data_IF_989916207607
#
_entry.id   IF_989916207607
#
_cell.length_a   1.000
_cell.length_b   1.000
_cell.length_c   1.000
_cell.angle_alpha   90.00
_cell.angle_beta   90.00
_cell.angle_gamma   90.00
#
_symmetry.space_group_name_H-M   'P 1'
#
loop_
_entity.id
_entity.type
_entity.pdbx_description
1 polymer ?
#
# COMPACT_ATOMS: atom_id res chain seq x y z
N UNK A 1 -15.80 -17.94 81.96
CA UNK A 1 -15.73 -18.44 80.32
C UNK A 1 -16.70 -16.71 79.19
N UNK A 2 -15.70 -16.29 78.73
CA UNK A 2 -15.85 -15.42 77.81
C UNK A 2 -15.52 -15.80 76.15
N UNK A 3 -16.35 -16.41 75.52
CA UNK A 3 -15.89 -16.62 74.36
C UNK A 3 -15.16 -15.37 73.53
N UNK A 4 -14.29 -15.68 72.75
CA UNK A 4 -13.79 -14.81 71.85
C UNK A 4 -14.47 -14.74 70.35
N UNK A 5 -14.88 -13.71 69.61
CA UNK A 5 -15.03 -13.87 68.50
C UNK A 5 -14.33 -13.53 67.45
N UNK A 6 -14.01 -14.33 66.00
CA UNK A 6 -13.19 -14.05 65.29
C UNK A 6 -13.13 -12.51 64.80
N UNK A 7 -12.03 -12.20 64.22
CA UNK A 7 -11.94 -10.65 63.49
C UNK A 7 -13.00 -11.22 61.83
N UNK A 8 -13.52 -9.81 61.48
CA UNK A 8 -14.05 -10.12 59.91
C UNK A 8 -12.93 -9.74 59.30
N UNK A 9 -12.87 -10.56 57.99
CA UNK A 9 -11.92 -10.98 56.62
C UNK A 9 -12.57 -9.67 56.18
N UNK A 10 -11.53 -8.01 56.19
CA UNK A 10 -11.94 -7.36 55.04
C UNK A 10 -12.05 -8.05 53.68
N UNK A 11 -12.67 -7.65 52.64
CA UNK A 11 -12.84 -7.82 51.62
C UNK A 11 -11.37 -7.27 50.86
N UNK A 12 -10.79 -8.05 50.05
CA UNK A 12 -9.79 -7.68 49.00
C UNK A 12 -10.91 -8.06 47.29
N UNK A 13 -11.06 -6.63 46.85
CA UNK A 13 -11.68 -6.73 45.72
C UNK A 13 -10.61 -7.64 44.65
N UNK A 14 -11.17 -8.15 43.53
CA UNK A 14 -10.46 -9.28 42.72
C UNK A 14 -9.63 -9.45 42.34
N UNK A 15 -8.73 -9.37 41.65
CA UNK A 15 -7.53 -9.47 40.66
C UNK A 15 -8.17 -9.43 39.11
N UNK A 16 -7.53 -8.48 38.46
CA UNK A 16 -8.28 -8.71 37.13
C UNK A 16 -7.58 -9.76 36.20
N UNK A 17 -8.29 -11.04 36.27
CA UNK A 17 -7.90 -12.28 35.38
C UNK A 17 -9.03 -12.06 34.25
N UNK A 18 -8.12 -11.92 33.23
CA UNK A 18 -8.91 -12.31 31.60
C UNK A 18 -10.70 -11.62 31.43
N UNK A 19 -10.78 -10.42 30.74
CA UNK A 19 -11.43 -9.97 29.79
C UNK A 19 -11.45 -10.71 28.98
N UNK A 20 -12.36 -11.56 28.78
CA UNK A 20 -13.22 -11.98 26.94
C UNK A 20 -12.21 -11.18 26.15
N UNK A 21 -11.74 -11.49 25.26
CA UNK A 21 -11.63 -10.83 23.93
C UNK A 21 -12.95 -10.17 23.36
N UNK A 22 -13.13 -8.88 23.12
CA UNK A 22 -14.51 -8.65 22.62
C UNK A 22 -14.29 -8.79 21.16
N UNK A 23 -15.72 -9.45 20.52
CA UNK A 23 -15.68 -10.01 19.48
C UNK A 23 -15.11 -9.04 18.18
N UNK A 24 -14.52 -8.76 17.51
CA UNK A 24 -13.78 -8.08 16.81
C UNK A 24 -14.64 -7.91 15.14
N UNK A 25 -14.80 -6.45 15.29
CA UNK A 25 -15.76 -5.72 14.23
C UNK A 25 -15.89 -6.87 13.05
N UNK A 26 -17.26 -7.14 12.65
CA UNK A 26 -17.37 -7.86 11.06
C UNK A 26 -16.41 -7.07 10.20
N UNK A 27 -15.92 -8.06 9.40
CA UNK A 27 -14.47 -7.80 8.31
C UNK A 27 -15.91 -6.93 6.72
N UNK A 28 -15.45 -5.36 6.89
CA UNK A 28 -16.32 -4.88 6.43
C UNK A 28 -16.02 -5.20 4.29
N UNK A 29 -17.25 -5.32 3.60
CA UNK A 29 -16.70 -5.53 1.97
C UNK A 29 -16.30 -3.71 2.08
N UNK A 30 -15.22 -3.53 0.76
CA UNK A 30 -14.91 -2.40 0.60
C UNK A 30 -15.67 -1.47 -0.18
N UNK A 31 -15.39 -0.24 -0.53
CA UNK A 31 -16.60 0.35 -1.86
C UNK A 31 -15.39 0.91 -2.60
N UNK A 32 -14.06 0.47 -2.29
CA UNK A 32 -12.99 1.05 -3.14
C UNK A 32 -13.11 -0.22 -4.38
N UNK A 33 -13.35 0.24 -5.74
CA UNK A 33 -14.14 -0.09 -6.58
C UNK A 33 -13.38 -1.01 -7.69
N UNK A 34 -11.89 -1.46 -7.06
CA UNK A 34 -11.00 -2.29 -7.69
C UNK A 34 -10.35 -3.30 -6.76
N UNK A 35 -11.23 -3.31 -5.52
CA UNK A 35 -10.54 -4.65 -4.45
C UNK A 35 -11.56 -5.24 -3.98
N UNK A 36 -11.76 -5.99 -3.30
CA UNK A 36 -13.06 -7.05 -2.56
C UNK A 36 -13.26 -6.55 -1.26
N UNK A 37 -11.85 -6.43 -0.47
CA UNK A 37 -11.81 -6.85 0.65
C UNK A 37 -10.68 -5.63 1.50
N UNK A 38 -11.03 -4.72 2.78
CA UNK A 38 -9.99 -4.19 3.46
C UNK A 38 -10.03 -4.76 4.39
N UNK A 39 -8.08 -5.07 4.74
CA UNK A 39 -7.31 -5.34 6.15
C UNK A 39 -6.57 -4.22 6.49
N UNK A 40 -6.75 -3.76 7.42
CA UNK A 40 -6.34 -2.66 8.08
C UNK A 40 -5.57 -3.05 9.61
N UNK A 41 -4.10 -3.34 9.37
CA UNK A 41 -3.32 -3.55 10.50
C UNK A 41 -2.90 -2.50 11.30
N UNK A 42 -3.26 -1.29 10.70
CA UNK A 42 -2.85 0.04 10.82
C UNK A 42 -3.49 1.33 10.99
N UNK A 43 -4.24 2.23 11.32
CA UNK A 43 -4.98 3.38 11.50
C UNK A 43 -4.06 4.62 11.70
N UNK A 44 -4.44 5.79 11.11
CA UNK A 44 -3.73 6.84 11.31
C UNK A 44 -2.76 7.17 10.23
N UNK A 45 -2.39 8.43 10.16
CA UNK A 45 -1.43 9.00 9.01
C UNK A 45 -1.39 10.35 9.32
N UNK A 46 -0.09 10.89 9.25
CA UNK A 46 0.43 12.11 8.91
C UNK A 46 0.58 12.63 7.45
N UNK A 47 0.02 13.57 7.08
CA UNK A 47 -0.59 14.71 5.40
C UNK A 47 0.87 14.65 5.08
N UNK A 48 1.51 14.18 3.97
CA UNK A 48 2.65 14.73 3.91
C UNK A 48 3.10 15.17 1.88
N UNK A 49 1.52 15.76 1.29
CA UNK A 49 1.59 15.94 0.27
C UNK A 49 0.29 16.89 0.05
N UNK A 50 -0.02 17.61 -1.33
CA UNK A 50 -1.39 18.13 -1.33
C UNK A 50 -2.55 17.33 -1.66
N UNK A 51 -2.16 16.18 -2.21
CA UNK A 51 -2.56 15.09 -2.06
C UNK A 51 -3.50 14.78 -0.74
N UNK A 52 -3.06 15.22 0.40
CA UNK A 52 -3.72 14.96 1.64
C UNK A 52 -4.46 16.25 2.09
N UNK A 53 -4.53 17.23 1.40
CA UNK A 53 -5.78 18.31 1.97
C UNK A 53 -6.94 17.99 2.17
N UNK A 54 -8.11 17.25 1.49
CA UNK A 54 -9.31 16.67 1.11
C UNK A 54 -9.30 15.27 1.89
N UNK A 55 -8.12 14.53 2.34
CA UNK A 55 -8.16 13.20 2.89
C UNK A 55 -9.20 12.78 4.02
N UNK A 56 -10.02 11.70 2.74
CA UNK A 56 -11.77 11.12 3.16
C UNK A 56 -11.37 10.05 4.63
N UNK A 57 -9.78 9.63 5.09
CA UNK A 57 -9.65 8.79 6.06
C UNK A 57 -9.38 9.80 7.25
N UNK A 58 -9.43 11.23 7.25
CA UNK A 58 -9.02 12.17 8.53
C UNK A 58 -10.25 12.61 9.11
N UNK A 59 -11.33 12.60 7.62
CA UNK A 59 -12.69 13.16 8.26
C UNK A 59 -13.19 12.00 8.39
N UNK A 60 -12.99 10.78 7.90
CA UNK A 60 -13.90 9.58 8.65
C UNK A 60 -13.56 9.30 10.47
N UNK A 61 -11.64 9.54 10.24
CA UNK A 61 -11.51 9.00 11.67
C UNK A 61 -12.02 10.05 12.53
N UNK A 62 -12.17 11.34 12.35
CA UNK A 62 -12.81 12.02 13.09
C UNK A 62 -14.24 11.71 13.72
N UNK A 63 -14.92 11.14 12.52
CA UNK A 63 -15.93 10.83 12.97
C UNK A 63 -16.28 9.82 13.77
N UNK A 64 -15.38 8.34 12.92
CA UNK A 64 -15.42 7.31 13.83
C UNK A 64 -14.76 7.22 15.25
N UNK A 65 -14.10 8.26 15.94
CA UNK A 65 -13.91 8.96 17.03
C UNK A 65 -15.13 9.71 17.68
N UNK A 66 -16.15 10.24 16.99
CA UNK A 66 -17.40 10.87 17.54
C UNK A 66 -18.39 9.97 17.91
N UNK A 67 -17.78 8.30 17.19
CA UNK A 67 -19.36 7.34 17.57
C UNK A 67 -18.20 6.47 18.47
N UNK A 68 -17.15 6.65 19.06
CA UNK A 68 -16.48 5.78 20.05
C UNK A 68 -15.85 4.82 19.84
N UNK A 69 -15.72 4.41 18.38
CA UNK A 69 -15.08 3.62 17.79
C UNK A 69 -13.64 3.00 18.34
N UNK A 70 -13.21 2.27 18.98
CA UNK A 70 -11.64 1.85 19.77
C UNK A 70 -10.80 2.57 18.97
N UNK A 71 -10.68 1.85 17.81
CA UNK A 71 -9.19 2.30 16.96
C UNK A 71 -9.03 3.80 16.83
N UNK A 72 -9.97 4.60 16.96
CA UNK A 72 -9.88 6.07 16.55
C UNK A 72 -9.85 6.68 17.50
N UNK A 73 -9.64 6.51 18.76
CA UNK A 73 -9.74 7.01 19.94
C UNK A 73 -8.27 8.57 20.32
N UNK A 74 -6.90 7.59 19.26
CA UNK A 74 -6.04 8.31 20.02
C UNK A 74 -5.64 9.46 18.39
N UNK A 75 -5.41 10.71 19.45
CA UNK A 75 -5.62 11.77 18.77
C UNK A 75 -4.07 12.04 17.89
N UNK A 76 -3.98 12.68 16.82
CA UNK A 76 -2.99 13.04 16.12
C UNK A 76 -2.24 14.27 15.98
N UNK A 77 -1.36 14.05 15.58
CA UNK A 77 -0.28 15.44 15.46
C UNK A 77 -1.49 16.37 14.89
N UNK A 78 -2.03 17.92 15.59
CA UNK A 78 -2.77 19.21 15.52
C UNK A 78 -2.30 19.82 13.87
N UNK A 79 -1.26 19.65 13.35
CA UNK A 79 -1.16 20.11 12.08
C UNK A 79 -0.92 18.82 10.91
N UNK A 80 -0.24 17.75 11.53
CA UNK A 80 -0.13 16.61 10.23
C UNK A 80 -0.86 15.84 9.89
N UNK A 81 -1.81 15.84 11.46
CA UNK A 81 -3.19 14.77 11.69
C UNK A 81 -4.09 15.55 12.51
N UNK A 82 -5.31 14.73 12.89
CA UNK A 82 -5.80 15.31 13.66
C UNK A 82 -6.96 14.09 15.10
N UNK A 83 -8.33 14.60 15.31
CA UNK A 83 -8.91 14.01 16.04
C UNK A 83 -9.56 11.98 15.32
N UNK A 84 -8.60 11.41 16.61
CA UNK A 84 -8.98 10.12 15.83
C UNK A 84 -8.03 9.14 14.99
N UNK A 85 -6.85 10.32 14.10
CA UNK A 85 -5.99 10.05 13.50
C UNK A 85 -4.02 9.70 13.84
N UNK A 86 -4.27 9.55 15.16
CA UNK A 86 -3.01 8.95 15.46
C UNK A 86 -2.87 7.81 14.57
N UNK A 87 -1.04 7.40 14.61
CA UNK A 87 -1.21 6.29 14.06
C UNK A 87 -1.04 5.35 15.10
N UNK A 88 -1.67 4.47 14.93
CA UNK A 88 -2.13 3.10 15.84
C UNK A 88 -1.66 1.94 14.99
N UNK A 89 -0.56 0.94 15.22
CA UNK A 89 -0.88 -0.14 15.29
C UNK A 89 -1.61 -1.25 15.48
N UNK A 90 -2.73 -2.48 15.43
CA UNK A 90 -3.33 -3.14 15.22
C UNK A 90 -2.70 -4.90 15.64
N UNK A 91 -2.31 -5.12 16.52
CA UNK A 91 -1.94 -6.76 16.29
C UNK A 91 -2.97 -7.71 16.43
N UNK A 92 -4.13 -7.70 16.91
CA UNK A 92 -5.52 -8.32 17.08
C UNK A 92 -5.70 -8.91 15.85
N UNK A 93 -5.36 -7.43 14.50
CA UNK A 93 -5.51 -7.87 13.28
C UNK A 93 -4.90 -8.81 12.31
N UNK A 94 -3.73 -9.15 12.81
CA UNK A 94 -2.53 -9.70 12.25
C UNK A 94 -3.30 -11.04 11.69
N UNK A 95 -3.80 -11.89 12.38
CA UNK A 95 -4.77 -13.37 12.32
C UNK A 95 -6.02 -12.94 11.33
N UNK A 96 -6.28 -12.03 10.64
CA UNK A 96 -7.74 -12.12 10.60
C UNK A 96 -7.27 -12.40 9.19
N UNK A 97 -6.62 -12.71 8.06
CA UNK A 97 -6.34 -12.89 6.59
C UNK A 97 -6.24 -14.53 6.71
N UNK A 98 -5.39 -15.41 7.55
CA UNK A 98 -5.66 -16.50 8.11
C UNK A 98 -6.68 -16.95 8.52
N UNK A 99 -8.06 -16.74 7.97
CA UNK A 99 -9.09 -17.20 8.67
C UNK A 99 -9.79 -17.27 6.81
N UNK A 100 -9.27 -16.56 6.01
CA UNK A 100 -10.18 -16.58 4.94
C UNK A 100 -9.50 -17.52 3.72
N UNK A 101 -10.61 -18.34 3.64
CA UNK A 101 -10.72 -19.33 3.04
C UNK A 101 -10.84 -19.36 1.23
N UNK A 102 -11.22 -18.59 0.66
CA UNK A 102 -11.69 -17.90 -0.71
C UNK A 102 -10.50 -17.17 -0.91
N UNK A 103 -10.19 -17.23 -1.99
CA UNK A 103 -9.11 -16.45 -2.83
C UNK A 103 -9.84 -14.80 -3.08
N UNK A 104 -9.45 -13.80 -2.76
CA UNK A 104 -9.75 -12.20 -2.46
C UNK A 104 -8.52 -11.23 -2.89
N UNK A 105 -9.01 -10.35 -3.17
CA UNK A 105 -8.36 -8.78 -3.26
C UNK A 105 -8.58 -7.64 -2.07
N UNK A 106 -7.55 -7.69 -1.47
CA UNK A 106 -7.61 -7.32 -0.20
C UNK A 106 -6.64 -5.93 -0.44
N UNK A 107 -7.01 -4.74 -0.25
CA UNK A 107 -6.36 -3.88 -0.08
C UNK A 107 -6.61 -3.41 1.47
N UNK A 108 -4.74 -3.61 1.75
CA UNK A 108 -4.14 -3.08 3.00
C UNK A 108 -4.39 -1.68 3.40
N UNK A 109 -4.38 -1.56 4.65
CA UNK A 109 -4.47 -0.26 5.38
C UNK A 109 -5.57 0.54 4.12
N UNK A 110 -7.06 0.98 4.33
CA UNK A 110 -7.54 2.09 3.63
C UNK A 110 -7.36 3.36 4.75
N UNK A 111 -7.53 3.17 5.79
CA UNK A 111 -7.55 4.31 7.24
C UNK A 111 -6.22 4.46 7.42
N UNK A 112 -4.96 4.13 6.88
CA UNK A 112 -3.57 4.57 7.03
C UNK A 112 -2.62 4.59 6.27
N UNK A 113 -1.41 4.72 6.74
CA UNK A 113 -0.62 4.26 5.44
C UNK A 113 0.74 3.25 5.97
N UNK A 114 0.55 1.77 5.33
CA UNK A 114 1.35 0.68 5.95
C UNK A 114 3.19 0.97 6.10
N UNK A 115 3.34 2.39 5.26
CA UNK A 115 5.05 2.49 5.52
C UNK A 115 5.36 3.61 6.18
N UNK A 116 4.33 4.00 7.02
CA UNK A 116 4.36 5.39 7.92
C UNK A 116 5.90 5.12 8.57
N UNK A 117 6.55 6.29 9.32
CA UNK A 117 7.40 6.41 10.00
C UNK A 117 7.49 5.76 10.85
N UNK A 118 6.23 5.77 11.89
CA UNK A 118 6.55 5.10 13.04
C UNK A 118 5.28 3.95 13.11
N UNK A 119 5.36 3.22 12.08
CA UNK A 119 5.37 1.80 12.07
C UNK A 119 6.27 1.09 12.32
N UNK A 120 6.54 -0.01 13.51
CA UNK A 120 8.24 -0.53 13.21
C UNK A 120 7.94 -1.50 12.20
N UNK A 121 9.31 -1.43 12.23
CA UNK A 121 9.75 -2.67 11.08
C UNK A 121 9.85 -4.03 11.53
N UNK A 122 9.88 -4.94 12.73
CA UNK A 122 9.12 -5.44 13.40
C UNK A 122 7.44 -6.38 12.97
N UNK A 123 6.89 -5.44 12.95
CA UNK A 123 5.41 -5.42 12.44
C UNK A 123 4.76 -4.92 11.28
N UNK A 124 6.10 -4.65 10.49
CA UNK A 124 6.03 -4.78 8.92
C UNK A 124 6.07 -6.11 8.07
N UNK A 125 7.18 -6.84 8.75
CA UNK A 125 7.25 -8.14 8.73
C UNK A 125 6.80 -9.18 9.26
N UNK A 126 5.62 -9.10 10.72
CA UNK A 126 4.59 -9.31 10.88
C UNK A 126 3.26 -9.38 9.87
N UNK A 127 3.44 -8.43 9.25
CA UNK A 127 2.12 -8.31 8.09
C UNK A 127 2.66 -8.67 7.11
N UNK A 128 3.66 -8.91 6.55
CA UNK A 128 4.23 -9.06 5.28
C UNK A 128 4.43 -10.71 5.48
N UNK A 129 4.79 -11.52 6.67
CA UNK A 129 4.47 -12.61 6.79
C UNK A 129 3.07 -13.49 6.96
N UNK A 130 2.21 -12.43 7.40
CA UNK A 130 0.88 -12.89 7.02
C UNK A 130 0.22 -13.13 5.78
N UNK A 131 1.13 -11.70 4.66
CA UNK A 131 0.70 -12.08 3.60
C UNK A 131 1.42 -13.59 3.02
N UNK A 132 2.45 -13.97 3.29
CA UNK A 132 3.37 -14.75 2.58
C UNK A 132 2.30 -15.88 3.38
N UNK A 133 2.34 -16.49 4.36
CA UNK A 133 1.11 -17.75 4.89
C UNK A 133 0.15 -17.27 3.91
N UNK A 134 -0.50 -16.79 3.12
CA UNK A 134 -1.75 -16.66 2.60
C UNK A 134 -1.83 -16.60 1.47
N UNK A 135 -0.92 -16.88 0.54
CA UNK A 135 -0.94 -16.73 -0.99
C UNK A 135 -2.16 -17.31 -1.86
N UNK A 136 -3.09 -17.42 -1.81
CA UNK A 136 -4.36 -17.68 -2.46
C UNK A 136 -5.16 -16.32 -2.18
N UNK A 137 -4.56 -15.31 -1.12
CA UNK A 137 -5.39 -13.33 -1.34
C UNK A 137 -4.58 -12.92 -2.55
N UNK A 138 -4.65 -11.56 -3.09
CA UNK A 138 -3.65 -10.88 -3.75
C UNK A 138 -4.04 -9.48 -2.72
N UNK A 139 -2.72 -9.13 -2.48
CA UNK A 139 -2.69 -7.77 -1.67
C UNK A 139 -1.64 -6.79 -2.22
N UNK A 140 -2.61 -5.66 -2.23
CA UNK A 140 -2.96 -4.31 -2.99
C UNK A 140 -2.22 -3.36 -1.68
N UNK A 141 -1.37 -2.87 -1.42
CA UNK A 141 -0.86 -2.07 -0.74
C UNK A 141 -0.13 -0.75 -1.07
N UNK A 142 -0.47 0.61 -0.79
CA UNK A 142 -0.87 2.23 -1.23
C UNK A 142 -0.25 2.77 -0.11
N UNK A 143 0.83 3.31 -0.92
CA UNK A 143 1.88 4.16 -0.10
C UNK A 143 2.46 5.84 -0.20
N UNK A 144 2.07 6.97 0.21
CA UNK A 144 2.65 8.01 -0.12
C UNK A 144 4.38 8.13 -0.21
N UNK A 145 4.75 7.25 0.57
CA UNK A 145 6.62 6.69 1.27
C UNK A 145 7.04 5.58 0.66
N UNK A 146 6.98 5.28 -0.92
CA UNK A 146 7.92 4.52 -1.21
C UNK A 146 9.50 4.58 -1.16
N UNK A 147 10.01 5.42 -1.15
CA UNK A 147 11.64 5.26 -0.42
C UNK A 147 11.68 4.77 0.92
N UNK A 148 11.10 5.00 2.24
CA UNK A 148 10.64 3.84 2.69
C UNK A 148 10.47 2.83 2.52
N UNK A 149 9.60 2.12 1.58
CA UNK A 149 9.19 1.08 1.71
C UNK A 149 10.25 0.16 0.79
N UNK A 150 10.94 0.88 -0.23
CA UNK A 150 12.23 0.51 -0.73
C UNK A 150 13.26 0.25 0.09
N UNK A 151 13.57 0.89 0.78
CA UNK A 151 15.05 0.89 2.20
C UNK A 151 14.20 -0.49 2.98
N UNK A 152 12.85 -0.50 3.54
CA UNK A 152 12.85 -1.94 4.13
C UNK A 152 13.19 -3.16 3.73
N UNK A 153 12.66 -2.65 1.91
CA UNK A 153 12.10 -3.98 1.33
C UNK A 153 13.06 -4.98 1.01
N UNK A 154 14.04 -3.60 0.31
CA UNK A 154 15.71 -3.97 -0.33
C UNK A 154 16.73 -3.51 0.47
N UNK A 155 16.66 -4.02 2.25
CA UNK A 155 18.00 -3.28 3.01
C UNK A 155 19.26 -4.33 2.44
N UNK A 156 20.31 -3.48 2.85
CA UNK A 156 21.37 -4.18 2.53
C UNK A 156 22.01 -5.02 3.87
N UNK A 157 22.68 -6.09 3.70
CA UNK A 157 23.51 -6.39 5.11
C UNK A 157 24.76 -5.63 5.52
N UNK A 158 24.96 -5.05 6.52
CA UNK A 158 26.03 -4.69 6.41
C UNK A 158 27.01 -5.65 7.58
N UNK A 159 26.76 -6.66 7.63
CA UNK A 159 27.86 -7.86 8.49
C UNK A 159 28.51 -8.23 7.58
N UNK A 160 29.05 -8.13 6.06
CA UNK A 160 30.09 -8.53 5.47
C UNK A 160 30.19 -9.47 4.81
N UNK A 161 28.82 -10.45 5.36
CA UNK A 161 28.60 -11.88 4.72
C UNK A 161 28.06 -11.91 3.87
N UNK A 162 27.58 -10.58 2.68
CA UNK A 162 27.18 -10.65 1.50
C UNK A 162 25.68 -11.08 1.12
N UNK A 163 25.05 -11.41 2.17
CA UNK A 163 23.58 -11.47 1.99
C UNK A 163 23.41 -10.32 0.63
N UNK A 164 22.07 -11.21 0.17
CA UNK A 164 21.25 -10.32 -0.98
C UNK A 164 20.20 -9.12 -0.55
N UNK A 165 19.78 -7.66 -1.04
CA UNK A 165 19.13 -7.14 -0.67
C UNK A 165 17.84 -7.73 -0.12
N UNK A 166 17.31 -7.17 1.16
CA UNK A 166 16.29 -7.59 1.27
C UNK A 166 15.85 -9.00 2.30
N UNK A 167 17.16 -9.03 2.17
CA UNK A 167 17.17 -10.62 3.11
C UNK A 167 16.87 -10.71 4.81
N UNK A 168 17.25 -9.39 5.82
CA UNK A 168 16.95 -9.49 7.08
C UNK A 168 15.57 -8.94 6.96
N UNK A 169 14.78 -8.43 6.21
CA UNK A 169 13.48 -8.23 6.30
C UNK A 169 12.65 -9.64 5.75
N UNK A 170 13.36 -10.37 5.05
CA UNK A 170 12.98 -11.82 5.33
C UNK A 170 12.88 -12.29 5.91
N UNK A 171 13.94 -12.30 6.82
CA UNK A 171 14.43 -13.22 8.15
C UNK A 171 13.85 -12.88 9.14
N UNK A 172 13.04 -11.39 9.50
CA UNK A 172 12.40 -10.73 9.92
C UNK A 172 10.89 -11.22 9.91
N UNK A 173 10.34 -11.39 9.05
CA UNK A 173 9.32 -12.64 8.33
C UNK A 173 9.25 -13.94 9.16
N UNK A 174 10.72 -14.81 9.26
CA UNK A 174 10.20 -16.10 9.45
C UNK A 174 10.42 -15.94 11.21
N UNK A 175 11.43 -14.60 11.84
CA UNK A 175 10.63 -14.67 13.25
C UNK A 175 9.84 -14.34 13.49
N UNK A 176 8.62 -13.75 12.82
CA UNK A 176 7.75 -13.46 13.06
C UNK A 176 6.39 -14.55 12.89
N UNK A 177 7.17 -15.78 12.48
CA UNK A 177 6.42 -16.74 12.23
C UNK A 177 6.95 -18.05 13.27
N UNK A 178 7.94 -17.89 14.47
CA UNK A 178 8.82 -18.73 15.62
C UNK A 178 8.11 -18.52 16.46
N UNK A 179 7.30 -20.07 17.26
CA UNK A 179 6.61 -19.67 18.24
C UNK A 179 7.58 -18.97 19.83
N UNK A 180 8.90 -18.93 19.73
CA UNK A 180 9.62 -18.86 20.80
C UNK A 180 9.97 -16.94 20.43
N UNK A 181 9.58 -16.29 19.23
CA UNK A 181 9.53 -14.88 19.22
C UNK A 181 8.94 -14.15 19.88
N UNK A 182 9.70 -12.92 20.00
CA UNK A 182 8.33 -11.84 20.85
C UNK A 182 7.54 -10.96 19.92
N UNK A 183 7.82 -11.64 18.62
CA UNK A 183 7.14 -11.14 17.33
C UNK A 183 6.31 -11.80 16.95
N UNK A 184 6.07 -13.35 17.87
CA UNK A 184 5.51 -14.13 17.03
C UNK A 184 4.15 -13.95 16.54
N UNK A 185 3.24 -14.67 15.71
CA UNK A 185 2.44 -14.29 14.82
C UNK A 185 1.30 -15.26 15.39
N UNK A 186 0.49 -15.86 16.13
CA UNK A 186 -0.64 -16.81 15.94
C UNK A 186 -1.23 -17.31 15.07
N UNK A 187 -0.61 -18.49 14.68
CA UNK A 187 -1.47 -19.23 13.47
C UNK A 187 -0.37 -18.85 12.06
N UNK A 188 0.75 -18.77 12.57
CA UNK A 188 1.99 -19.08 11.40
C UNK A 188 2.42 -20.16 11.60
N UNK A 189 3.33 -20.72 10.71
CA UNK A 189 3.69 -22.13 10.70
C UNK A 189 5.40 -21.61 10.11
N UNK A 190 6.45 -22.19 11.08
CA UNK A 190 7.61 -21.64 10.41
C UNK A 190 7.78 -22.30 9.01
N UNK A 191 9.00 -21.65 8.49
CA UNK A 191 9.85 -22.02 7.46
C UNK A 191 8.64 -20.77 6.06
N UNK A 192 8.31 -19.73 6.81
CA UNK A 192 8.20 -19.05 5.73
C UNK A 192 9.04 -18.16 5.00
N UNK A 193 9.61 -18.34 5.14
CA UNK A 193 11.35 -17.89 4.49
C UNK A 193 11.56 -18.35 3.33
N UNK A 194 11.71 -19.76 3.48
CA UNK A 194 11.97 -21.05 2.50
C UNK A 194 10.68 -21.56 1.03
N UNK A 195 9.96 -21.07 2.02
CA UNK A 195 8.21 -21.67 1.03
C UNK A 195 7.85 -20.64 0.10
N UNK A 196 8.30 -19.03 0.45
CA UNK A 196 7.78 -18.12 0.05
C UNK A 196 8.95 -17.21 -1.04
N UNK A 197 8.54 -17.41 -2.50
CA UNK A 197 9.13 -16.56 -3.17
C UNK A 197 9.34 -15.15 -3.05
N UNK A 198 10.50 -14.31 -3.54
CA UNK A 198 10.78 -12.91 -3.14
C UNK A 198 11.14 -12.20 -4.60
N UNK A 199 10.33 -11.03 -5.14
CA UNK A 199 9.29 -10.96 -4.00
C UNK A 199 8.19 -11.46 -3.85
N UNK A 200 7.20 -11.26 -3.34
CA UNK A 200 6.14 -12.28 -2.35
C UNK A 200 4.76 -12.06 -3.79
N UNK A 201 4.68 -13.31 -4.32
CA UNK A 201 4.09 -12.93 -5.92
C UNK A 201 2.62 -12.25 -5.67
N UNK A 202 2.13 -12.65 -4.60
CA UNK A 202 0.71 -12.36 -4.10
C UNK A 202 0.15 -11.00 -3.28
N UNK A 203 1.86 -10.02 -3.41
CA UNK A 203 1.80 -8.60 -3.04
C UNK A 203 2.15 -7.06 -4.11
N UNK A 204 1.41 -6.88 -4.17
CA UNK A 204 1.13 -5.77 -5.29
C UNK A 204 1.69 -4.26 -4.27
N UNK A 205 2.16 -3.67 -4.38
CA UNK A 205 2.98 -2.52 -4.11
C UNK A 205 2.23 -1.02 -4.93
N UNK A 206 1.71 0.09 -4.94
CA UNK A 206 1.82 1.27 -5.21
C UNK A 206 2.06 2.20 -4.77
N UNK A 207 2.08 3.52 -5.36
CA UNK A 207 2.07 4.93 -4.67
C UNK A 207 1.49 5.85 -5.40
N UNK A 208 0.63 6.90 -4.30
CA UNK A 208 -0.12 7.68 -5.14
C UNK A 208 1.09 8.89 -5.91
N UNK A 209 0.47 9.61 -6.75
CA UNK A 209 0.76 10.73 -7.71
C UNK A 209 0.32 11.39 -7.74
N UNK A 210 -0.08 12.96 -7.20
CA UNK A 210 -1.30 13.90 -7.49
C UNK A 210 -0.98 14.80 -8.24
N UNK A 211 0.44 14.34 -8.90
CA UNK A 211 0.79 15.89 -10.32
C UNK A 211 2.64 15.61 -10.04
N UNK A 212 3.04 16.15 -11.47
CA UNK A 212 4.47 15.58 -12.00
C UNK A 212 5.43 15.56 -10.69
N UNK A 213 5.40 16.44 -9.43
CA UNK A 213 6.71 16.73 -8.48
C UNK A 213 6.73 15.46 -7.65
N UNK A 214 5.71 15.21 -7.69
CA UNK A 214 5.42 13.33 -6.83
C UNK A 214 5.78 12.33 -7.75
N UNK A 215 5.66 12.57 -8.68
CA UNK A 215 5.94 11.28 -9.77
C UNK A 215 7.61 11.21 -10.03
N UNK A 216 7.73 12.15 -10.47
CA UNK A 216 9.50 12.61 -10.21
C UNK A 216 10.33 11.76 -8.91
N UNK A 217 9.70 12.49 -7.98
CA UNK A 217 10.02 11.60 -6.44
C UNK A 217 9.40 10.39 -5.96
N UNK A 218 8.77 9.89 -6.43
CA UNK A 218 8.25 8.11 -6.14
C UNK A 218 8.09 7.54 -6.82
N UNK A 219 8.30 8.17 -7.63
CA UNK A 219 7.97 6.32 -9.02
C UNK A 219 9.31 5.76 -9.14
N UNK A 220 10.83 6.75 -9.12
CA UNK A 220 12.23 6.16 -9.02
C UNK A 220 12.72 4.97 -7.81
N UNK A 221 11.65 5.43 -6.81
CA UNK A 221 11.31 4.65 -5.54
C UNK A 221 10.77 3.81 -5.41
N UNK A 222 9.11 3.82 -6.46
CA UNK A 222 8.36 2.15 -6.69
C UNK A 222 9.57 1.60 -7.43
N UNK A 223 9.87 1.60 -8.44
CA UNK A 223 10.75 0.87 -9.29
C UNK A 223 11.68 0.41 -8.77
N UNK A 224 12.14 0.56 -7.44
CA UNK A 224 13.14 -0.27 -6.45
C UNK A 224 12.74 -1.26 -5.77
N UNK A 225 11.25 -0.74 -5.39
CA UNK A 225 10.86 -1.67 -4.13
C UNK A 225 10.35 -3.08 -4.82
N UNK A 226 10.55 -4.08 -4.26
CA UNK A 226 10.17 -5.41 -4.86
C UNK A 226 8.88 -5.96 -4.57
N UNK A 227 8.11 -5.92 -5.68
CA UNK A 227 6.66 -6.04 -5.60
C UNK A 227 5.99 -7.24 -7.10
N UNK A 228 5.25 -7.79 -6.85
CA UNK A 228 4.99 -8.65 -8.09
C UNK A 228 3.56 -7.95 -8.92
N UNK A 229 3.40 -6.30 -8.41
CA UNK A 229 3.07 -5.33 -9.76
C UNK A 229 3.62 -4.30 -8.65
N UNK A 230 4.03 -3.54 -9.29
CA UNK A 230 4.47 -2.42 -9.09
C UNK A 230 2.77 -0.89 -9.59
N UNK A 231 2.12 -0.29 -9.13
CA UNK A 231 0.94 0.28 -9.52
C UNK A 231 1.18 2.02 -9.36
N UNK A 232 0.34 2.95 -10.00
CA UNK A 232 0.66 4.40 -9.43
C UNK A 232 -1.14 4.40 -9.38
N UNK A 233 -1.34 4.85 -8.19
CA UNK A 233 -2.93 5.41 -7.70
C UNK A 233 -2.56 7.17 -7.67
N UNK A 234 -2.73 7.63 -8.87
CA UNK A 234 -3.29 9.14 -9.37
C UNK A 234 -4.82 9.39 -8.93
N UNK A 235 -5.38 8.91 -7.95
CA UNK A 235 -6.56 9.28 -7.00
C UNK A 235 -6.37 10.14 -5.90
N UNK A 236 -6.12 11.63 -5.88
CA UNK A 236 -6.68 12.53 -7.32
C UNK A 236 -5.44 12.92 -7.61
N UNK A 237 -6.10 12.92 -8.79
CA UNK A 237 -4.99 13.47 -9.78
C UNK A 237 -5.29 15.35 -9.71
N UNK A 238 -4.13 16.08 -9.63
CA UNK A 238 -4.64 17.17 -9.12
C UNK A 238 -3.74 17.99 -10.07
N UNK A 239 -2.37 17.26 -11.08
CA UNK A 239 -1.74 18.08 -11.97
C UNK A 239 -1.28 17.28 -12.88
N UNK A 240 -0.88 17.69 -14.08
CA UNK A 240 -0.29 17.33 -15.14
C UNK A 240 0.36 15.82 -14.32
N UNK A 241 0.54 14.94 -15.47
CA UNK A 241 1.59 13.88 -15.34
C UNK A 241 2.09 13.31 -16.68
N UNK A 242 2.82 13.54 -16.74
CA UNK A 242 3.92 12.43 -17.97
C UNK A 242 4.65 11.27 -17.45
N UNK A 243 4.37 10.69 -17.99
CA UNK A 243 5.07 9.35 -17.22
C UNK A 243 5.97 8.67 -18.53
N UNK A 244 5.63 9.62 -19.59
CA UNK A 244 7.05 9.10 -21.22
C UNK A 244 8.66 10.00 -20.59
N UNK A 245 8.34 10.99 -19.93
CA UNK A 245 9.34 11.78 -19.59
C UNK A 245 9.48 13.17 -20.88
N UNK A 246 10.28 13.79 -20.01
CA UNK A 246 10.29 15.14 -20.92
C UNK A 246 10.97 14.89 -22.19
N UNK A 247 10.37 15.48 -23.39
CA UNK A 247 10.97 15.60 -24.30
C UNK A 247 11.49 16.78 -24.55
N UNK A 248 13.20 16.69 -23.80
CA UNK A 248 14.00 18.21 -23.86
C UNK A 248 14.41 18.37 -25.11
N UNK A 249 13.88 20.11 -25.64
CA UNK A 249 14.80 20.58 -26.74
C UNK A 249 15.99 21.00 -26.79
N UNK A 250 16.72 20.12 -26.93
CA UNK A 250 17.64 20.84 -27.15
C UNK A 250 19.28 19.92 -27.29
N UNK A 251 20.60 20.28 -28.04
CA UNK A 251 21.77 18.96 -27.75
C UNK A 251 22.24 18.49 -26.75
N UNK A 252 20.57 18.25 -25.41
CA UNK A 252 21.19 17.33 -24.58
C UNK A 252 20.42 16.17 -25.05
N UNK A 253 20.59 14.46 -24.49
CA UNK A 253 20.34 13.53 -24.86
C UNK A 253 19.00 13.89 -23.76
N UNK A 254 17.35 13.18 -24.32
CA UNK A 254 16.71 13.65 -23.66
C UNK A 254 16.68 12.21 -22.44
N UNK A 255 16.21 12.53 -21.14
CA UNK A 255 15.88 11.58 -20.54
C UNK A 255 14.63 11.03 -20.59
N UNK A 256 14.21 10.03 -21.37
CA UNK A 256 13.05 9.57 -21.34
C UNK A 256 12.90 9.15 -19.88
N UNK A 257 12.45 9.19 -19.24
CA UNK A 257 11.51 8.14 -18.15
C UNK A 257 10.97 7.27 -18.31
N UNK A 258 11.73 5.66 -18.44
CA UNK A 258 11.39 4.72 -18.84
C UNK A 258 10.40 3.66 -17.90
N UNK A 259 9.20 4.24 -17.35
CA UNK A 259 8.83 4.06 -16.26
C UNK A 259 7.60 3.07 -16.61
N UNK A 260 7.27 2.66 -17.76
CA UNK A 260 6.37 2.23 -18.44
C UNK A 260 6.89 1.00 -19.40
N UNK A 261 7.97 1.41 -20.25
CA UNK A 261 8.54 0.36 -20.48
C UNK A 261 9.55 -0.38 -20.21
N UNK A 262 10.08 0.14 -19.25
CA UNK A 262 11.10 -0.73 -18.88
C UNK A 262 12.50 -0.94 -19.28
N UNK A 263 13.28 -0.09 -19.96
CA UNK A 263 14.27 -0.25 -21.02
C UNK A 263 15.01 -1.32 -20.89
N UNK A 264 15.64 -1.96 -21.94
CA UNK A 264 16.49 -3.02 -21.69
C UNK A 264 17.81 -2.37 -21.19
N UNK A 265 17.92 -2.74 -20.12
CA UNK A 265 19.47 -2.88 -19.30
C UNK A 265 20.28 -4.18 -19.92
N UNK A 266 21.60 -3.89 -19.74
CA UNK A 266 22.48 -4.99 -19.29
C UNK A 266 22.28 -5.78 -18.16
N UNK A 267 22.51 -6.72 -17.82
CA UNK A 267 22.64 -7.93 -16.63
C UNK A 267 23.79 -6.86 -15.84
N UNK A 268 24.08 -7.19 -15.04
CA UNK A 268 25.45 -6.76 -13.91
C UNK A 268 26.36 -7.86 -14.47
N UNK A 269 27.38 -7.11 -14.49
CA UNK A 269 28.20 -7.86 -15.34
C UNK A 269 28.87 -9.37 -14.51
N UNK A 270 29.06 -10.59 -15.38
CA UNK A 270 29.07 -11.82 -14.75
C UNK A 270 30.59 -11.91 -15.18
N UNK A 271 31.62 -12.32 -14.07
CA UNK A 271 32.97 -12.57 -14.41
C UNK A 271 33.18 -14.11 -14.95
N UNK A 272 33.37 -14.68 -16.13
CA UNK A 272 33.70 -15.75 -16.57
C UNK A 272 35.10 -15.93 -16.88
N UNK A 273 35.55 -17.10 -16.79
CA UNK A 273 37.02 -17.52 -17.13
C UNK A 273 37.73 -16.70 -18.08
N UNK A 274 36.81 -16.25 -19.22
CA UNK A 274 37.17 -15.69 -20.44
C UNK A 274 36.76 -14.58 -20.93
N UNK A 275 36.49 -13.54 -19.68
CA UNK A 275 36.14 -12.34 -19.75
C UNK A 275 34.52 -11.83 -19.00
N UNK A 276 34.06 -10.31 -19.12
CA UNK A 276 32.58 -9.87 -18.79
C UNK A 276 31.87 -10.36 -19.58
N UNK A 277 30.63 -11.13 -19.21
CA UNK A 277 29.67 -11.40 -19.97
C UNK A 277 28.60 -10.54 -19.53
N UNK A 278 28.11 -9.78 -20.58
CA UNK A 278 26.72 -8.78 -20.69
C UNK A 278 25.75 -9.73 -21.15
N UNK A 279 24.77 -9.85 -20.45
CA UNK A 279 23.81 -10.70 -20.81
C UNK A 279 22.83 -9.64 -21.68
N UNK A 280 22.37 -9.54 -22.56
CA UNK A 280 21.28 -8.37 -23.98
C UNK A 280 20.10 -8.32 -23.23
N UNK A 281 19.34 -7.39 -22.51
CA UNK A 281 17.89 -7.18 -22.84
C UNK A 281 17.41 -7.40 -21.53
N UNK A 282 17.29 -7.42 -20.16
CA UNK A 282 16.33 -7.45 -18.45
C UNK A 282 15.66 -6.02 -18.87
N UNK A 283 14.23 -6.21 -19.60
CA UNK A 283 13.60 -5.03 -19.27
C UNK A 283 13.89 -4.74 -17.64
N UNK A 284 13.82 -3.76 -17.62
CA UNK A 284 14.41 -3.18 -15.83
C UNK A 284 12.71 -2.67 -15.70
N UNK A 285 13.21 -2.58 -14.45
CA UNK A 285 11.86 -1.81 -13.69
C UNK A 285 11.09 -1.51 -14.13
N UNK A 286 9.44 -1.42 -14.58
CA UNK A 286 8.65 -0.76 -15.04
C UNK A 286 7.15 -1.15 -13.82
N UNK A 287 5.94 0.24 -14.63
CA UNK A 287 4.92 0.16 -13.81
C UNK A 287 3.94 -1.07 -14.63
N UNK A 288 3.58 -1.52 -13.86
CA UNK A 288 2.13 -2.73 -14.25
C UNK A 288 1.22 -2.54 -14.34
N UNK A 289 0.68 -1.38 -13.87
CA UNK A 289 -0.95 -0.76 -13.42
C UNK A 289 -0.91 0.59 -13.43
N UNK A 290 -1.86 1.36 -13.84
CA UNK A 290 -1.81 2.75 -13.61
C UNK A 290 -3.58 3.40 -13.17
N UNK A 291 -3.89 3.64 -11.98
CA UNK A 291 -5.34 4.05 -11.64
C UNK A 291 -5.18 5.78 -12.03
N UNK A 292 -6.58 6.18 -12.42
CA UNK A 292 -6.38 7.53 -12.56
C UNK A 292 -8.15 7.78 -12.21
N UNK A 293 -8.07 8.87 -11.32
CA UNK A 293 -9.06 9.37 -10.67
C UNK A 293 -9.26 11.10 -10.25
N UNK A 294 -10.41 11.66 -10.14
CA UNK A 294 -10.58 12.98 -10.08
C UNK A 294 -10.82 13.00 -8.79
N UNK A 295 -10.55 14.06 -7.67
CA UNK A 295 -11.17 13.97 -6.23
C UNK A 295 -12.58 14.06 -6.13
N UNK A 296 -13.17 13.51 -5.14
CA UNK A 296 -14.64 13.28 -4.78
C UNK A 296 -15.04 14.04 -3.43
N UNK A 297 -16.02 14.73 -3.56
CA UNK A 297 -16.76 15.03 -1.92
C UNK A 297 -16.76 16.86 -1.80
N UNK A 298 -16.71 17.16 -1.48
CA UNK A 298 -16.87 18.65 -0.59
C UNK A 298 -15.76 19.15 -0.76
N UNK A 299 -15.52 20.43 -1.45
CA UNK A 299 -14.23 20.73 -1.65
C UNK A 299 -13.17 20.06 -2.38
N UNK A 300 -13.79 19.05 -3.30
CA UNK A 300 -13.18 18.51 -4.60
C UNK A 300 -12.17 19.72 -4.90
N UNK A 301 -11.22 19.10 -5.68
CA UNK A 301 -10.48 19.88 -6.72
C UNK A 301 -10.47 19.81 -7.98
N UNK A 302 -10.87 19.96 -9.22
CA UNK A 302 -10.79 20.26 -10.44
C UNK A 302 -10.02 19.34 -10.91
N UNK A 303 -10.33 18.16 -11.94
CA UNK A 303 -9.19 17.53 -12.43
C UNK A 303 -9.52 17.66 -14.12
N UNK A 304 -8.27 18.22 -14.97
CA UNK A 304 -8.26 18.31 -15.75
C UNK A 304 -8.57 17.02 -16.74
N UNK A 305 -9.84 16.55 -17.87
CA UNK A 305 -9.74 15.50 -17.88
C UNK A 305 -8.47 15.57 -19.20
N UNK A 306 -8.04 16.38 -19.64
CA UNK A 306 -7.34 16.04 -20.63
C UNK A 306 -6.31 15.61 -20.56
N UNK A 307 -5.41 16.07 -18.79
CA UNK A 307 -4.84 14.61 -18.22
C UNK A 307 -4.74 13.44 -18.17
N UNK A 308 -6.12 12.93 -17.76
CA UNK A 308 -6.33 11.63 -17.39
C UNK A 308 -6.13 11.09 -19.63
N UNK A 309 -6.69 11.83 -19.81
CA UNK A 309 -6.73 11.14 -21.70
C UNK A 309 -5.29 11.16 -21.82
N UNK A 310 -4.25 12.04 -21.83
CA UNK A 310 -2.73 11.84 -21.87
C UNK A 310 -2.25 10.64 -21.27
N UNK A 311 -2.19 10.40 -20.12
CA UNK A 311 -1.60 8.99 -19.25
C UNK A 311 -2.70 7.65 -20.00
N UNK A 312 -4.11 7.82 -20.47
CA UNK A 312 -3.92 6.82 -21.28
C UNK A 312 -3.55 6.50 -22.34
N UNK A 313 -3.67 7.19 -22.48
CA UNK A 313 -2.92 7.28 -24.14
C UNK A 313 -1.21 6.56 -24.15
N UNK A 314 -0.49 7.11 -23.01
CA UNK A 314 0.90 6.92 -22.50
C UNK A 314 0.71 5.70 -22.05
N UNK A 315 0.23 5.04 -21.42
CA UNK A 315 -0.36 3.54 -20.78
C UNK A 315 -0.73 2.43 -21.96
N UNK A 316 -1.88 2.84 -22.79
CA UNK A 316 -1.98 2.18 -24.32
C UNK A 316 -0.98 2.02 -24.99
N UNK A 317 -0.17 3.02 -25.30
CA UNK A 317 1.07 2.93 -26.09
C UNK A 317 2.20 1.73 -25.24
N UNK A 318 2.30 2.20 -24.11
CA UNK A 318 3.36 1.03 -23.51
C UNK A 318 2.56 -0.27 -23.46
N UNK A 319 1.75 -0.43 -23.57
CA UNK A 319 1.31 -1.55 -22.93
C UNK A 319 1.00 -2.04 -21.60
N UNK A 320 0.99 -1.27 -20.56
CA UNK A 320 0.62 -0.24 -19.10
C UNK A 320 -0.90 -0.53 -19.14
N UNK A 321 -1.31 -1.75 -18.29
CA UNK A 321 -2.86 -1.68 -17.86
C UNK A 321 -3.37 -0.01 -17.10
N UNK A 322 -4.19 0.23 -17.60
CA UNK A 322 -4.76 1.42 -17.11
C UNK A 322 -6.41 1.37 -16.52
N UNK A 323 -6.72 1.82 -15.13
CA UNK A 323 -7.79 2.04 -15.12
C UNK A 323 -8.42 3.37 -14.62
N UNK A 324 -9.62 3.89 -15.48
CA UNK A 324 -10.02 5.31 -14.86
C UNK A 324 -11.05 4.98 -14.03
N UNK A 325 -11.09 5.56 -12.93
CA UNK A 325 -11.84 5.29 -11.96
C UNK A 325 -13.16 6.27 -11.79
N UNK A 326 -13.10 7.59 -12.14
CA UNK A 326 -13.76 8.69 -11.57
C UNK A 326 -13.58 10.09 -12.34
N UNK A 327 -13.99 10.53 -12.97
CA UNK A 327 -13.73 11.77 -13.52
C UNK A 327 -13.44 13.35 -12.41
N UNK A 328 -14.34 13.10 -10.81
CA UNK A 328 -14.36 14.00 -9.87
C UNK A 328 -15.52 14.47 -10.24
N UNK A 329 -16.04 14.77 -8.54
CA UNK A 329 -17.09 15.62 -8.10
C UNK A 329 -17.48 17.19 -8.99
N UNK A 330 -16.28 18.00 -9.14
CA UNK A 330 -16.23 18.91 -10.12
C UNK A 330 -16.88 18.97 -11.19
N UNK A 331 -16.10 17.67 -11.99
CA UNK A 331 -16.22 17.14 -13.54
C UNK A 331 -18.02 16.90 -13.59
N UNK A 332 -18.59 16.23 -12.49
CA UNK A 332 -19.79 15.19 -12.41
C UNK A 332 -20.58 16.75 -12.59
N UNK A 333 -19.93 17.77 -11.58
CA UNK A 333 -21.40 18.75 -11.50
C UNK A 333 -21.69 19.56 -13.07
N UNK A 334 -20.43 19.60 -13.29
CA UNK A 334 -20.11 20.60 -14.87
C UNK A 334 -21.10 20.00 -16.16
N UNK A 335 -21.10 18.47 -15.62
CA UNK A 335 -21.21 17.82 -17.08
C UNK A 335 -23.07 17.42 -16.71
N UNK A 336 -23.63 17.88 -15.67
CA UNK A 336 -24.38 16.53 -15.20
C UNK A 336 -24.54 15.06 -14.76
N UNK A 337 -23.63 14.96 -14.91
CA UNK A 337 -23.20 13.21 -14.86
C UNK A 337 -24.19 12.98 -13.62
N UNK A 338 -24.63 11.50 -13.90
CA UNK A 338 -25.50 10.11 -13.22
C UNK A 338 -24.90 10.22 -11.75
N UNK A 339 -23.68 9.94 -11.95
CA UNK A 339 -22.99 9.84 -10.44
C UNK A 339 -22.09 11.42 -9.97
N UNK A 340 -22.71 11.20 -8.57
CA UNK A 340 -21.79 13.01 -7.75
C UNK A 340 -20.66 13.03 -7.59
N UNK A 341 -19.89 11.54 -8.47
CA UNK A 341 -18.06 11.83 -7.87
C UNK A 341 -17.83 11.20 -9.56
N UNK A 342 -18.69 11.99 -10.43
CA UNK A 342 -18.01 11.18 -11.60
C UNK A 342 -18.21 9.71 -12.25
N UNK A 343 -18.37 8.70 -11.58
CA UNK A 343 -17.70 7.12 -11.53
C UNK A 343 -18.57 6.61 -12.63
N UNK A 344 -19.57 7.02 -13.38
CA UNK A 344 -20.04 6.09 -14.40
C UNK A 344 -19.74 6.51 -15.72
N UNK A 345 -18.81 5.28 -16.74
CA UNK A 345 -18.22 5.51 -17.22
C UNK A 345 -19.17 5.96 -18.54
N UNK A 346 -20.30 5.37 -18.50
CA UNK A 346 -21.15 5.91 -19.89
C UNK A 346 -21.22 7.30 -20.07
N UNK A 347 -21.24 8.55 -18.87
CA UNK A 347 -21.04 9.83 -18.91
C UNK A 347 -20.21 9.94 -19.96
N UNK A 348 -18.51 9.66 -19.33
CA UNK A 348 -17.58 10.09 -19.92
C UNK A 348 -17.25 9.89 -21.15
N UNK A 349 -16.08 10.99 -22.00
CA UNK A 349 -15.57 10.72 -22.99
C UNK A 349 -15.25 9.22 -23.52
N UNK A 350 -15.17 9.20 -24.85
CA UNK A 350 -15.03 7.71 -24.96
C UNK A 350 -13.62 7.20 -24.42
N UNK A 351 -12.58 7.88 -25.20
CA UNK A 351 -11.52 7.43 -24.67
C UNK A 351 -10.47 7.17 -23.32
N UNK A 352 -12.12 7.68 -22.16
CA UNK A 352 -11.77 8.03 -20.88
C UNK A 352 -12.09 6.32 -20.53
N UNK A 353 -13.29 5.93 -20.97
CA UNK A 353 -14.00 4.18 -20.68
C UNK A 353 -13.19 3.22 -20.57
N UNK A 354 -11.72 3.21 -19.84
CA UNK A 354 -10.83 2.25 -19.90
C UNK A 354 -11.01 1.58 -18.58
N UNK A 355 -10.83 0.55 -18.44
CA UNK A 355 -10.54 -0.35 -16.96
C UNK A 355 -10.45 -1.59 -16.92
N UNK A 356 -8.55 -1.51 -17.39
CA UNK A 356 -8.52 -2.67 -17.37
C UNK A 356 -7.67 -3.16 -15.98
N UNK A 357 -7.40 -4.53 -15.88
CA UNK A 357 -6.57 -4.40 -14.75
C UNK A 357 -5.03 -5.79 -15.18
N UNK A 358 -3.88 -5.36 -14.47
CA UNK A 358 -2.77 -6.37 -14.70
C UNK A 358 -3.24 -7.76 -15.06
N UNK A 359 -1.88 -8.35 -15.67
CA UNK A 359 -2.25 -9.75 -16.44
C UNK A 359 -1.09 -10.34 -14.79
N UNK A 360 -0.93 -11.21 -13.66
CA UNK A 360 -0.76 -12.09 -13.11
C UNK A 360 0.12 -13.03 -13.56
N UNK A 361 0.08 -13.17 -15.06
CA UNK A 361 0.26 -14.90 -15.34
C UNK A 361 1.79 -14.90 -16.15
N UNK A 362 3.00 -13.92 -15.55
CA UNK A 362 4.01 -13.86 -15.87
C UNK A 362 4.95 -13.91 -14.37
N UNK A 363 5.63 -15.17 -14.51
CA UNK A 363 6.34 -15.35 -12.99
C UNK A 363 6.89 -14.12 -12.73
N UNK A 364 7.72 -14.05 -11.09
CA UNK A 364 8.03 -12.39 -10.81
C UNK A 364 9.08 -12.60 -11.46
N UNK A 365 9.58 -11.27 -12.65
CA UNK A 365 10.52 -10.78 -13.36
C UNK A 365 11.44 -10.65 -12.57
N UNK A 366 12.39 -11.21 -12.26
CA UNK A 366 14.16 -11.28 -11.57
C UNK A 366 14.53 -9.54 -11.95
#
# INVERSE_FOLDING_TARGET
MRSEVPPLRRHQPPSPLHQRPQPSEPCAVTNIQWTEQTWNPTTGCDRISDGCLNCYALSMAKRLKGMGSAKYQTDGNLTTSGPGFALTTHPDTLTEPLRWKKPRKVFVNSMSDLFHARVPRDFLAQVFAVMAATPQHTYQILTKRPDRAARILTDLCTCGNGHPPGEHFRSSMEWAATPHSPTYVPGLEHGIYHRSGWPLPNVWIGTSVENQKYADLRIPALLKTPAAVRFLSMEPLIGPVDLCGPIVPGRGRPRLTYWLDGRPGYSDPVPTGTGIEMRSLTTGPRLDWVIVGGESGPGARPMNPAWATQIVQECQYSKVAVFVKQLGTVWARENNASDTKGGNPDDWPAELRVREYPTTTEAPRA
#
